data_IF_947848705640
#
_entry.id   IF_947848705640
#
_cell.length_a   1.000
_cell.length_b   1.000
_cell.length_c   1.000
_cell.angle_alpha   90.00
_cell.angle_beta   90.00
_cell.angle_gamma   90.00
#
_symmetry.space_group_name_H-M   'P 1'
#
loop_
_entity.id
_entity.type
_entity.pdbx_description
1 polymer ?
#
# COMPACT_ATOMS: atom_id res chain seq x y z
N UNK A 1 -4.12 -3.25 13.01
CA UNK A 1 -4.08 -3.59 12.11
C UNK A 1 -5.65 -3.02 10.84
N UNK A 2 -5.57 -2.31 9.69
CA UNK A 2 -6.93 -1.54 9.27
C UNK A 2 -6.80 -2.84 7.82
N UNK A 3 -7.69 -2.78 7.40
CA UNK A 3 -7.73 -3.92 6.03
C UNK A 3 -8.82 -3.51 5.32
N UNK A 4 -9.34 -3.86 4.17
CA UNK A 4 -10.36 -3.29 3.19
C UNK A 4 -10.63 -5.01 2.96
N UNK A 5 -11.74 -4.80 2.93
CA UNK A 5 -12.97 -6.51 2.30
C UNK A 5 -13.84 -5.76 1.01
N UNK A 6 -13.97 -6.35 0.19
CA UNK A 6 -14.88 -6.33 -0.57
C UNK A 6 -16.30 -7.18 -0.59
N UNK A 7 -17.28 -6.07 -1.15
CA UNK A 7 -18.72 -6.94 -0.83
C UNK A 7 -19.02 -7.66 -2.17
N UNK A 8 -20.20 -8.07 -2.10
CA UNK A 8 -20.44 -8.93 -3.47
C UNK A 8 -20.26 -8.24 -4.88
N UNK A 9 -20.59 -6.81 -4.53
CA UNK A 9 -20.73 -6.28 -5.87
C UNK A 9 -19.50 -5.56 -6.15
N UNK A 10 -18.06 -5.79 -5.69
CA UNK A 10 -16.76 -5.50 -5.49
C UNK A 10 -16.10 -4.31 -4.78
N UNK A 11 -17.65 -3.48 -3.76
CA UNK A 11 -16.90 -2.52 -3.34
C UNK A 11 -16.04 -2.69 -2.04
N UNK A 12 -15.08 -1.92 -2.31
CA UNK A 12 -13.91 -1.91 -0.68
C UNK A 12 -14.48 -0.80 0.06
N UNK A 13 -14.69 -1.83 0.95
CA UNK A 13 -14.61 -0.91 2.50
C UNK A 13 -13.39 -1.00 3.16
N UNK A 14 -12.97 0.27 3.93
CA UNK A 14 -11.94 -0.20 5.32
C UNK A 14 -12.41 -0.76 6.82
N UNK A 15 -12.09 -1.88 7.48
CA UNK A 15 -12.32 -1.89 8.63
C UNK A 15 -11.43 -2.10 9.57
N UNK A 16 -11.09 -2.77 10.82
CA UNK A 16 -9.77 -2.88 11.23
C UNK A 16 -10.19 -4.06 12.39
N UNK A 17 -8.71 -4.55 12.89
CA UNK A 17 -8.66 -5.43 13.50
C UNK A 17 -7.92 -4.92 15.07
N UNK A 18 -7.83 -5.24 15.56
CA UNK A 18 -7.02 -5.21 17.22
C UNK A 18 -6.59 -6.31 17.35
N UNK A 19 -5.23 -6.90 17.32
CA UNK A 19 -4.64 -8.05 17.44
C UNK A 19 -3.53 -7.89 18.74
N UNK A 20 -3.49 -8.92 19.36
CA UNK A 20 -2.38 -8.87 20.86
C UNK A 20 -0.87 -8.91 20.31
N UNK A 21 -0.36 -8.03 20.83
CA UNK A 21 1.24 -7.67 19.98
C UNK A 21 1.78 -8.72 20.21
N UNK A 22 1.40 -9.57 21.69
CA UNK A 22 2.52 -10.82 21.53
C UNK A 22 2.25 -12.31 20.99
N UNK A 23 1.11 -12.37 20.46
CA UNK A 23 0.14 -12.96 19.90
C UNK A 23 -0.55 -12.74 18.57
N UNK A 24 -0.13 -12.32 17.46
CA UNK A 24 -0.72 -11.54 16.28
C UNK A 24 -1.96 -12.55 15.90
N UNK A 25 -2.03 -13.75 15.98
CA UNK A 25 -3.03 -14.84 15.66
C UNK A 25 -4.30 -14.48 17.06
N UNK A 26 -4.07 -13.75 17.74
CA UNK A 26 -5.24 -13.78 18.86
C UNK A 26 -5.85 -12.13 18.88
N UNK A 27 -7.09 -12.30 17.95
CA UNK A 27 -7.86 -11.46 17.72
C UNK A 27 -8.71 -10.94 19.14
N UNK A 28 -7.93 -9.28 19.28
CA UNK A 28 -8.66 -8.64 20.64
C UNK A 28 -10.00 -7.84 20.69
N UNK A 29 -10.15 -7.20 19.32
CA UNK A 29 -11.13 -6.57 19.14
C UNK A 29 -11.42 -6.69 17.07
N UNK A 30 -12.53 -6.68 16.20
CA UNK A 30 -12.86 -6.70 15.21
C UNK A 30 -14.07 -5.45 15.09
N UNK A 31 -13.30 -4.27 14.03
CA UNK A 31 -14.72 -3.27 13.82
C UNK A 31 -15.92 -4.14 13.58
N UNK A 32 -16.87 -3.76 13.50
CA UNK A 32 -18.26 -4.28 13.60
C UNK A 32 -18.96 -3.47 12.24
N UNK A 33 -18.44 -2.10 12.09
CA UNK A 33 -18.49 -1.30 11.13
C UNK A 33 -17.52 -0.78 10.16
N UNK A 34 -17.37 -0.26 8.54
CA UNK A 34 -16.46 0.51 8.00
C UNK A 34 -15.89 1.50 9.16
N UNK A 35 -14.48 1.91 9.49
CA UNK A 35 -14.16 3.36 9.67
C UNK A 35 -13.83 4.13 8.37
N UNK A 36 -13.86 3.27 7.01
CA UNK A 36 -14.09 3.96 5.70
C UNK A 36 -14.72 3.34 4.93
N UNK A 37 -15.66 4.28 4.51
CA UNK A 37 -16.90 3.73 3.78
C UNK A 37 -16.57 4.04 2.23
N UNK A 38 -17.43 3.71 1.61
CA UNK A 38 -17.53 4.62 -0.48
C UNK A 38 -16.97 6.18 -0.52
N UNK A 39 -16.79 6.96 -1.18
CA UNK A 39 -17.00 7.94 -1.08
C UNK A 39 -18.39 8.37 -2.32
N UNK A 40 -19.01 9.55 -2.39
CA UNK A 40 -19.76 9.73 -3.33
C UNK A 40 -19.80 9.07 -4.52
N UNK A 41 -21.07 8.66 -5.00
CA UNK A 41 -21.06 8.52 -6.72
C UNK A 41 -20.12 9.38 -7.66
N UNK A 42 -19.45 8.93 -8.12
CA UNK A 42 -18.43 9.53 -9.11
C UNK A 42 -17.24 10.27 -8.35
N UNK A 43 -17.29 10.04 -7.03
CA UNK A 43 -15.82 10.58 -6.36
C UNK A 43 -14.62 9.44 -6.48
N UNK A 44 -13.76 9.80 -6.22
CA UNK A 44 -12.19 8.93 -6.88
C UNK A 44 -12.22 7.50 -5.91
N UNK A 45 -12.88 7.51 -5.22
CA UNK A 45 -12.90 6.34 -4.02
C UNK A 45 -14.54 5.60 -4.06
N UNK A 46 -15.38 6.23 -4.98
CA UNK A 46 -16.83 5.31 -4.84
C UNK A 46 -16.74 4.20 -5.49
N UNK A 47 -15.96 3.53 -6.00
CA UNK A 47 -15.72 2.43 -6.11
C UNK A 47 -14.99 1.13 -4.49
N UNK A 48 -14.16 2.14 -4.18
CA UNK A 48 -13.31 1.45 -3.06
C UNK A 48 -12.45 2.55 -2.13
N UNK A 49 -12.51 2.42 -1.03
CA UNK A 49 -11.68 3.02 0.32
C UNK A 49 -10.35 2.46 0.65
N UNK A 50 -9.16 2.16 0.26
CA UNK A 50 -8.68 0.78 0.92
C UNK A 50 -7.37 1.54 1.74
N UNK A 51 -7.28 1.44 2.99
CA UNK A 51 -6.18 2.04 3.72
C UNK A 51 -5.14 1.61 3.47
N UNK A 52 -3.72 1.99 3.40
CA UNK A 52 -2.30 1.79 3.93
C UNK A 52 -1.96 2.39 4.70
N UNK A 53 -1.63 3.33 4.88
CA UNK A 53 -0.49 3.87 5.93
C UNK A 53 -1.62 4.73 7.12
N UNK A 54 -0.94 4.36 8.26
CA UNK A 54 -1.15 4.89 9.63
C UNK A 54 0.21 6.06 10.06
N UNK A 55 -0.06 7.53 10.38
CA UNK A 55 0.89 7.97 10.82
C UNK A 55 0.38 8.65 12.01
N UNK A 56 0.75 8.46 12.70
CA UNK A 56 0.70 9.55 14.24
C UNK A 56 1.14 10.56 13.86
N UNK A 57 1.01 12.40 14.68
CA UNK A 57 1.38 13.37 14.77
C UNK A 57 0.58 14.34 15.71
N UNK A 58 1.05 13.98 16.86
CA UNK A 58 0.22 14.57 18.18
C UNK A 58 -0.82 14.13 18.31
N UNK A 59 -1.89 14.66 18.75
CA UNK A 59 -3.50 14.28 18.72
C UNK A 59 -3.87 13.52 17.09
N UNK A 60 -3.61 14.17 16.36
CA UNK A 60 -3.97 13.53 15.09
C UNK A 60 -3.42 12.17 14.70
N UNK A 61 -4.45 11.26 13.99
CA UNK A 61 -3.87 10.42 13.19
C UNK A 61 -4.43 10.49 11.41
N UNK A 62 -3.38 10.12 10.55
CA UNK A 62 -4.04 10.32 9.60
C UNK A 62 -3.76 9.06 9.07
N UNK A 63 -4.79 8.47 8.21
CA UNK A 63 -5.36 7.85 7.58
C UNK A 63 -5.28 7.90 6.02
N UNK A 64 -3.69 7.46 5.88
CA UNK A 64 -3.44 7.18 3.91
C UNK A 64 -4.35 5.99 3.31
N UNK A 65 -5.01 6.37 2.35
CA UNK A 65 -5.79 5.34 1.36
C UNK A 65 -6.01 5.50 0.15
N UNK A 66 -6.15 4.78 -0.46
CA UNK A 66 -6.11 4.17 -1.60
C UNK A 66 -7.75 4.77 -2.17
N UNK A 67 -7.99 5.65 -2.88
CA UNK A 67 -9.45 5.51 -3.53
C UNK A 67 -9.71 5.29 -4.56
N UNK A 68 -10.08 4.29 -5.56
CA UNK A 68 -10.17 3.59 -6.65
C UNK A 68 -11.88 3.64 -7.06
N UNK A 69 -11.87 3.97 -8.63
CA UNK A 69 -13.42 3.97 -9.18
C UNK A 69 -12.66 2.98 -10.72
N UNK A 70 -14.20 2.42 -11.02
CA UNK A 70 -14.59 1.54 -11.83
C UNK A 70 -14.63 2.62 -13.17
N UNK A 71 -14.16 1.77 -14.12
CA UNK A 71 -14.00 2.93 -15.59
C UNK A 71 -14.57 2.04 -16.47
N UNK A 72 -15.19 2.61 -17.81
CA UNK A 72 -16.01 1.49 -18.58
C UNK A 72 -14.68 0.91 -19.93
N UNK A 73 -13.57 1.88 -19.80
CA UNK A 73 -12.06 1.48 -20.98
C UNK A 73 -11.46 1.00 -20.23
N UNK A 74 -11.16 1.64 -19.14
CA UNK A 74 -9.44 0.99 -18.29
C UNK A 74 -10.40 0.50 -17.08
N UNK A 75 -10.31 -0.49 -16.58
CA UNK A 75 -10.64 -0.83 -15.23
C UNK A 75 -10.91 -0.62 -14.18
N UNK A 76 -10.05 0.72 -14.01
CA UNK A 76 -9.84 0.98 -12.69
C UNK A 76 -9.21 2.59 -12.81
N UNK A 77 -9.47 3.55 -12.37
CA UNK A 77 -8.64 4.72 -11.90
C UNK A 77 -8.32 4.90 -10.41
N UNK A 78 -7.01 5.38 -10.49
CA UNK A 78 -6.74 4.77 -8.55
C UNK A 78 -5.91 6.45 -8.34
N UNK A 79 -6.25 6.64 -7.01
CA UNK A 79 -5.84 8.14 -6.31
C UNK A 79 -5.68 7.55 -4.81
N UNK A 80 -4.57 8.30 -4.51
CA UNK A 80 -4.37 8.34 -2.74
C UNK A 80 -5.15 9.63 -2.38
N UNK A 81 -5.84 9.54 -1.11
CA UNK A 81 -6.58 10.09 -0.10
C UNK A 81 -6.47 10.37 1.17
N UNK A 82 -6.90 10.98 2.08
CA UNK A 82 -6.88 10.80 3.40
C UNK A 82 -7.76 11.29 3.84
N UNK A 83 -7.93 10.24 5.49
CA UNK A 83 -9.00 10.65 5.98
C UNK A 83 -7.99 10.90 7.58
N UNK A 84 -8.33 11.57 8.47
CA UNK A 84 -7.84 12.28 9.54
C UNK A 84 -8.94 12.21 10.76
N UNK A 85 -8.42 11.29 11.88
CA UNK A 85 -9.08 11.49 12.98
C UNK A 85 -8.55 12.30 13.77
N UNK A 86 -9.19 13.70 14.32
CA UNK A 86 -8.39 14.81 15.32
C UNK A 86 -8.32 14.17 16.57
N UNK A 87 -8.26 13.27 16.94
CA UNK A 87 -8.36 12.95 18.77
C UNK A 87 -9.39 13.35 19.35
N UNK A 88 -10.61 13.89 19.09
CA UNK A 88 -11.82 14.48 19.66
C UNK A 88 -12.65 13.19 20.07
N UNK A 89 -12.43 11.78 19.37
CA UNK A 89 -13.03 10.47 19.57
C UNK A 89 -14.04 10.52 18.94
N UNK A 90 -13.87 11.03 17.77
CA UNK A 90 -14.92 11.38 16.68
C UNK A 90 -14.64 10.17 14.97
N UNK A 91 -13.44 9.62 15.72
CA UNK A 91 -12.72 8.44 14.58
C UNK A 91 -12.68 9.46 13.18
N UNK A 92 -11.74 8.40 11.83
CA UNK A 92 -11.85 8.91 11.17
C UNK A 92 -12.69 9.70 10.13
N UNK A 93 -12.30 10.60 9.43
CA UNK A 93 -12.97 11.55 8.32
C UNK A 93 -12.00 12.05 7.66
N UNK A 94 -12.92 11.35 5.76
CA UNK A 94 -12.42 11.69 5.02
C UNK A 94 -12.07 13.91 5.00
N UNK A 95 -11.15 13.85 4.56
CA UNK A 95 -10.26 15.21 4.39
C UNK A 95 -10.82 15.87 2.97
N UNK A 96 -11.35 15.25 1.90
CA UNK A 96 -11.35 15.76 1.16
C UNK A 96 -12.33 14.54 -0.08
N UNK A 97 -13.21 15.42 -0.88
CA UNK A 97 -13.78 14.51 -1.62
C UNK A 97 -12.80 14.37 -3.16
N UNK A 98 -12.06 14.92 -3.08
CA UNK A 98 -10.81 14.53 -4.09
C UNK A 98 -9.77 13.97 -3.27
N UNK A 99 -8.87 13.52 -4.41
CA UNK A 99 -7.81 12.91 -3.89
C UNK A 99 -6.59 14.08 -3.52
N UNK A 100 -5.84 13.82 -2.58
CA UNK A 100 -4.45 14.22 -1.59
C UNK A 100 -3.23 14.27 -2.61
N UNK A 101 -3.35 12.95 -3.70
CA UNK A 101 -2.60 12.85 -4.67
C UNK A 101 -3.21 12.77 -5.96
N UNK A 102 -3.26 13.99 -6.91
CA UNK A 102 -4.51 13.45 -7.81
C UNK A 102 -3.01 13.54 -8.35
N UNK A 103 -3.98 13.22 -10.18
CA UNK A 103 -3.64 13.02 -11.72
C UNK A 103 -2.13 13.63 -11.86
N UNK A 104 -1.32 13.63 -12.55
CA UNK A 104 -0.43 14.67 -13.05
C UNK A 104 -0.24 14.43 -14.86
N UNK A 105 0.72 15.22 -15.87
CA UNK A 105 0.43 14.93 -16.94
C UNK A 105 1.68 13.83 -17.05
N UNK A 106 2.34 13.71 -15.90
CA UNK A 106 3.41 12.13 -16.09
C UNK A 106 2.86 11.18 -15.19
N UNK A 107 1.64 11.26 -14.57
CA UNK A 107 1.02 10.46 -13.78
C UNK A 107 -0.34 10.09 -13.75
N UNK A 108 -0.92 10.15 -14.63
CA UNK A 108 -2.30 10.79 -15.29
C UNK A 108 -3.51 9.22 -14.50
N UNK A 109 -3.09 7.98 -14.21
CA UNK A 109 -3.86 7.12 -14.10
C UNK A 109 -3.92 6.42 -12.85
N UNK A 110 -2.70 6.47 -12.63
CA UNK A 110 -2.98 5.82 -10.76
C UNK A 110 -1.57 6.35 -10.17
N UNK A 111 -1.73 6.78 -8.82
CA UNK A 111 -1.41 7.53 -8.01
C UNK A 111 -1.60 6.99 -6.46
N UNK A 112 -1.68 5.66 -6.10
CA UNK A 112 -1.95 5.11 -5.07
C UNK A 112 -0.73 3.87 -4.24
N UNK A 113 -1.71 3.38 -3.50
CA UNK A 113 -1.14 2.35 -2.33
C UNK A 113 0.13 2.89 -1.59
N UNK A 114 -0.17 4.28 -1.26
CA UNK A 114 0.44 4.82 0.01
C UNK A 114 1.41 4.44 0.71
N UNK A 115 2.71 4.50 0.83
CA UNK A 115 3.24 3.86 2.42
C UNK A 115 4.00 5.42 2.77
N UNK A 116 3.32 5.78 4.07
CA UNK A 116 3.56 7.65 4.28
C UNK A 116 4.63 7.31 5.94
N UNK A 117 5.62 7.90 6.33
CA UNK A 117 6.65 7.72 7.36
C UNK A 117 6.57 9.30 7.35
N UNK A 118 6.69 9.54 8.86
CA UNK A 118 6.84 10.63 9.12
C UNK A 118 8.86 10.59 9.93
N UNK A 119 9.73 11.65 8.78
CA UNK A 119 10.71 11.95 8.95
C UNK A 119 10.80 12.94 9.80
N UNK A 120 11.73 13.62 10.67
CA UNK A 120 12.21 14.62 11.62
C UNK A 120 11.29 15.78 11.48
N UNK A 121 11.36 16.34 10.24
CA UNK A 121 10.74 17.49 9.78
C UNK A 121 9.95 17.85 8.35
N UNK A 122 9.87 16.11 8.25
CA UNK A 122 8.92 16.13 6.61
C UNK A 122 8.04 14.82 7.05
N UNK A 123 7.34 14.96 6.06
CA UNK A 123 6.62 13.45 5.40
C UNK A 123 7.22 12.68 4.24
N UNK A 124 7.38 11.89 4.27
CA UNK A 124 8.08 11.03 2.83
C UNK A 124 6.56 9.81 2.66
N UNK A 125 6.32 9.42 1.50
CA UNK A 125 5.75 8.89 0.69
C UNK A 125 6.25 8.11 -0.49
N UNK A 126 6.30 6.85 0.06
CA UNK A 126 6.67 6.03 -1.19
C UNK A 126 5.41 5.46 -1.82
N UNK A 127 5.45 5.60 -3.32
CA UNK A 127 3.61 5.15 -3.59
C UNK A 127 3.28 4.15 -5.04
N UNK A 128 2.65 3.92 -5.25
CA UNK A 128 2.74 3.10 -6.93
C UNK A 128 2.12 4.31 -7.62
N UNK A 129 2.69 4.39 -9.02
CA UNK A 129 1.89 5.08 -10.23
C UNK A 129 2.20 4.05 -11.32
N UNK A 130 1.14 4.27 -12.38
CA UNK A 130 1.32 4.24 -13.57
C UNK A 130 0.92 5.24 -14.42
N UNK A 131 1.71 5.41 -15.51
CA UNK A 131 1.54 6.22 -16.75
C UNK A 131 1.44 5.42 -18.39
N UNK A 132 0.50 4.64 -18.35
CA UNK A 132 0.12 4.04 -19.18
C UNK A 132 -0.70 2.57 -18.99
N UNK A 133 -1.90 1.87 -19.46
CA UNK A 133 -1.98 0.91 -19.83
C UNK A 133 -2.03 0.74 -21.33
N UNK A 134 -1.18 -0.82 -21.09
CA UNK A 134 -0.95 -1.25 -22.44
C UNK A 134 -1.73 -2.50 -22.27
N UNK A 135 -2.31 -2.84 -24.03
CA UNK A 135 -2.91 -4.07 -24.41
C UNK A 135 -1.39 -5.02 -25.55
N UNK A 136 -2.13 -5.76 -25.10
CA UNK A 136 -1.07 -6.59 -26.21
C UNK A 136 -1.31 -8.66 -25.97
N UNK A 137 0.02 -9.35 -25.70
CA UNK A 137 -0.55 -10.50 -25.63
C UNK A 137 -0.84 -11.27 -24.89
N UNK A 138 -0.89 -10.29 -23.45
CA UNK A 138 -0.96 -10.89 -22.40
C UNK A 138 -2.10 -9.86 -21.71
N UNK A 139 -2.71 -9.29 -22.23
CA UNK A 139 -4.32 -8.62 -22.31
C UNK A 139 -3.71 -7.51 -21.60
N UNK A 140 -4.94 -6.78 -21.28
CA UNK A 140 -4.96 -5.48 -20.91
C UNK A 140 -4.18 -5.29 -19.60
N UNK A 141 -3.04 -4.30 -19.41
CA UNK A 141 -2.28 -4.54 -18.26
C UNK A 141 -1.74 -2.94 -17.77
N UNK A 142 -0.88 -2.83 -16.95
CA UNK A 142 -0.28 -1.81 -16.94
C UNK A 142 1.23 -1.63 -16.66
N UNK A 143 1.98 -0.66 -16.59
CA UNK A 143 3.43 -0.47 -16.10
C UNK A 143 3.27 0.31 -14.40
N UNK A 144 3.78 -0.45 -13.21
CA UNK A 144 3.66 0.24 -12.13
C UNK A 144 5.12 0.25 -11.76
N UNK A 145 5.28 1.53 -11.32
CA UNK A 145 6.75 1.97 -10.58
C UNK A 145 6.43 2.35 -9.73
N UNK A 146 7.68 1.95 -8.04
CA UNK A 146 7.16 3.20 -7.06
C UNK A 146 8.11 4.14 -7.32
N UNK A 147 7.28 5.52 -6.75
CA UNK A 147 7.66 6.85 -6.69
C UNK A 147 7.67 7.42 -5.28
N UNK A 148 8.94 8.40 -4.84
CA UNK A 148 8.52 8.95 -4.19
C UNK A 148 8.22 10.49 -3.99
N UNK A 149 7.17 10.66 -2.74
CA UNK A 149 6.82 12.54 -2.81
C UNK A 149 7.34 12.52 -1.53
N UNK A 150 7.42 14.31 -1.48
CA UNK A 150 7.01 14.81 0.09
C UNK A 150 6.44 15.23 0.54
N UNK A 151 6.25 15.90 1.99
CA UNK A 151 5.11 16.96 2.28
C UNK A 151 5.80 18.00 3.82
N UNK A 152 5.37 19.04 4.01
CA UNK A 152 5.67 19.44 4.95
C UNK A 152 4.78 19.24 5.99
N UNK A 153 3.20 18.79 5.80
CA UNK A 153 2.44 19.29 6.65
C UNK A 153 1.39 17.54 6.39
N UNK A 154 1.29 16.74 5.38
CA UNK A 154 1.04 15.58 5.56
C UNK A 154 -0.38 15.62 4.11
N UNK A 155 -0.01 16.50 4.03
CA UNK A 155 -1.57 16.78 3.02
C UNK A 155 -1.46 17.24 1.41
N UNK A 156 -0.39 18.48 1.53
CA UNK A 156 0.13 18.58 0.22
C UNK A 156 1.26 18.22 -0.13
N UNK A 157 1.40 17.25 -1.58
CA UNK A 157 2.94 16.53 -2.07
C UNK A 157 3.31 16.78 -2.77
N UNK A 158 4.38 16.90 -2.79
CA UNK A 158 5.56 17.00 -4.45
C UNK A 158 6.12 15.64 -4.22
N UNK A 159 5.88 15.06 -5.41
CA UNK A 159 6.69 14.06 -5.97
C UNK A 159 7.99 14.12 -7.05
N UNK A 160 8.91 13.02 -6.79
CA UNK A 160 9.81 13.34 -7.49
C UNK A 160 9.80 12.96 -8.72
N UNK A 161 10.51 13.39 -10.10
CA UNK A 161 10.56 13.37 -10.89
C UNK A 161 11.20 12.00 -11.61
N UNK A 162 11.60 11.24 -10.78
CA UNK A 162 12.20 9.90 -10.87
C UNK A 162 11.52 8.94 -10.36
N UNK A 163 11.57 7.65 -10.35
CA UNK A 163 11.11 6.81 -10.25
C UNK A 163 11.81 6.29 -8.78
N UNK A 164 11.65 6.13 -7.64
CA UNK A 164 11.99 5.49 -6.55
C UNK A 164 12.73 3.84 -6.55
N UNK A 165 11.72 3.05 -7.04
CA UNK A 165 11.71 1.79 -7.45
C UNK A 165 11.39 1.32 -8.90
N UNK A 166 11.97 0.87 -10.05
CA UNK A 166 11.36 0.10 -11.07
C UNK A 166 11.32 -1.21 -11.26
N UNK A 167 10.94 -1.83 -12.58
CA UNK A 167 10.86 -2.81 -13.10
C UNK A 167 12.01 -3.25 -13.68
N UNK A 168 13.03 -4.84 -13.71
CA UNK A 168 14.19 -5.13 -13.66
C UNK A 168 14.39 -6.21 -14.90
N UNK A 169 13.11 -6.57 -15.68
CA UNK A 169 13.35 -7.50 -16.55
C UNK A 169 12.17 -6.93 -16.96
N UNK A 170 11.96 -7.38 -18.63
CA UNK A 170 11.27 -7.26 -19.75
C UNK A 170 9.57 -7.91 -19.36
N UNK A 171 10.21 -9.49 -17.84
CA UNK A 171 9.05 -10.27 -17.42
C UNK A 171 8.41 -9.83 -16.78
N UNK A 172 8.84 -8.65 -15.66
CA UNK A 172 8.32 -7.76 -14.70
C UNK A 172 7.64 -6.47 -15.31
N UNK A 173 5.94 -6.44 -14.88
CA UNK A 173 5.33 -5.02 -15.59
C UNK A 173 5.13 -4.23 -14.31
N UNK A 174 4.99 -4.49 -13.30
CA UNK A 174 4.59 -4.16 -12.01
C UNK A 174 5.65 -4.02 -10.53
N UNK A 175 5.88 -2.96 -10.18
CA UNK A 175 6.61 -3.03 -8.67
C UNK A 175 5.89 -2.00 -8.14
N UNK A 176 5.12 -2.27 -6.30
CA UNK A 176 4.40 -1.83 -6.11
C UNK A 176 4.04 -2.22 -4.96
N UNK A 177 2.71 -1.20 -3.81
CA UNK A 177 2.69 -1.68 -2.89
C UNK A 177 3.83 -1.30 -1.35
N UNK A 178 4.57 -0.37 -1.76
CA UNK A 178 5.89 -0.12 -0.42
C UNK A 178 5.64 -0.62 0.53
N UNK A 179 6.93 -1.04 1.35
CA UNK A 179 6.10 -0.99 3.05
C UNK A 179 8.00 -0.66 3.63
N UNK A 180 8.20 0.48 3.84
CA UNK A 180 9.62 1.02 4.45
C UNK A 180 9.52 1.17 5.89
N UNK A 181 10.90 0.52 6.60
CA UNK A 181 10.94 0.65 7.82
C UNK A 181 12.78 1.53 7.54
N UNK A 182 13.00 2.27 8.71
CA UNK A 182 13.90 3.10 8.83
C UNK A 182 14.44 2.10 10.07
N UNK A 183 16.00 1.78 9.73
CA UNK A 183 16.64 0.87 10.62
C UNK A 183 18.43 1.15 10.68
N UNK A 184 18.84 1.67 11.74
CA UNK A 184 20.11 1.80 11.52
C UNK A 184 21.06 2.65 10.81
N UNK A 185 20.25 3.86 10.48
CA UNK A 185 20.73 4.63 9.45
C UNK A 185 20.36 4.26 8.01
N UNK A 186 19.98 3.21 7.95
CA UNK A 186 19.14 2.56 6.17
C UNK A 186 17.66 2.18 6.26
N UNK A 187 17.45 2.87 5.22
CA UNK A 187 15.83 2.70 4.60
C UNK A 187 15.64 1.74 4.08
N UNK A 188 14.92 0.48 4.42
CA UNK A 188 14.52 -0.97 4.08
C UNK A 188 12.94 -0.83 3.81
N UNK A 189 12.75 -1.23 2.36
CA UNK A 189 11.43 -1.62 1.53
C UNK A 189 11.25 -2.77 1.19
N UNK A 190 10.02 -3.33 1.62
CA UNK A 190 9.71 -4.62 0.76
C UNK A 190 8.66 -4.24 -0.14
N UNK A 191 8.66 -4.92 -0.99
CA UNK A 191 7.13 -4.14 -2.03
C UNK A 191 7.06 -5.24 -2.86
N UNK A 192 5.36 -5.27 -3.90
CA UNK A 192 4.99 -6.77 -4.34
C UNK A 192 5.45 -5.99 -5.65
N UNK A 193 6.20 -7.51 -6.59
CA UNK A 193 6.70 -7.46 -7.57
C UNK A 193 5.64 -8.80 -8.71
N UNK A 194 5.08 -7.79 -9.71
CA UNK A 194 4.14 -8.74 -10.73
C UNK A 194 5.15 -8.90 -12.06
N UNK A 195 4.83 -10.63 -12.25
CA UNK A 195 5.32 -10.49 -13.64
C UNK A 195 4.19 -11.27 -14.90
N UNK A 196 4.64 -11.57 -15.77
CA UNK A 196 3.77 -12.28 -16.96
C UNK A 196 3.80 -13.86 -16.62
N UNK A 197 5.42 -14.27 -16.47
CA UNK A 197 5.50 -15.58 -16.16
C UNK A 197 5.71 -16.38 -14.95
N UNK A 198 5.61 -15.35 -13.60
CA UNK A 198 5.51 -16.05 -12.23
C UNK A 198 4.64 -15.33 -11.57
N UNK A 199 4.07 -16.09 -10.60
CA UNK A 199 2.66 -15.68 -9.44
C UNK A 199 3.81 -14.49 -8.62
N UNK A 200 2.44 -13.78 -7.64
CA UNK A 200 3.05 -12.44 -7.60
C UNK A 200 4.25 -12.63 -6.23
N UNK A 201 5.28 -12.25 -6.16
CA UNK A 201 6.28 -12.58 -5.07
C UNK A 201 6.51 -11.16 -4.13
N UNK A 202 7.66 -11.20 -3.07
CA UNK A 202 7.86 -10.13 -2.52
C UNK A 202 9.15 -9.72 -2.55
N UNK A 203 9.75 -8.81 -3.28
CA UNK A 203 11.07 -7.69 -3.50
C UNK A 203 11.60 -7.12 -2.24
N UNK A 204 12.51 -6.69 -2.38
CA UNK A 204 13.61 -5.83 -1.11
C UNK A 204 14.42 -5.03 -1.62
N UNK A 205 14.37 -3.74 -1.39
CA UNK A 205 15.43 -2.59 -1.72
C UNK A 205 15.73 -1.98 -0.10
N UNK A 206 17.25 -1.85 -0.23
CA UNK A 206 17.90 -0.39 0.51
C UNK A 206 18.18 0.90 0.34
N UNK A 207 17.99 2.18 0.98
CA UNK A 207 18.44 3.18 0.75
C UNK A 207 19.18 3.79 1.88
N UNK A 208 20.23 4.73 1.87
CA UNK A 208 20.58 5.94 2.59
C UNK A 208 20.25 7.17 2.94
N UNK A 209 19.15 7.73 2.07
CA UNK A 209 18.72 8.69 2.28
C UNK A 209 16.70 8.43 1.69
N UNK A 210 16.44 7.41 1.45
CA UNK A 210 15.21 7.54 1.10
C UNK A 210 14.16 7.72 -0.04
N UNK A 211 15.22 7.80 -1.32
CA UNK A 211 14.65 8.38 -2.46
C UNK A 211 15.86 8.02 -3.13
N UNK A 212 16.56 7.42 -3.19
CA UNK A 212 17.63 6.43 -4.16
C UNK A 212 17.70 5.19 -3.77
N UNK A 213 17.52 4.24 -4.86
CA UNK A 213 16.90 2.91 -3.86
C UNK A 213 17.75 1.58 -4.63
N UNK A 214 18.56 1.05 -4.16
CA UNK A 214 19.15 -0.57 -4.61
C UNK A 214 18.13 -1.13 -4.49
N UNK A 215 17.94 -2.24 -5.34
CA UNK A 215 17.21 -3.86 -5.68
C UNK A 215 17.85 -4.56 -4.80
N UNK A 216 17.57 -5.31 -4.20
CA UNK A 216 17.54 -6.53 -3.58
C UNK A 216 16.84 -7.41 -3.60
N UNK A 217 16.68 -8.05 -4.64
CA UNK A 217 15.30 -9.02 -4.26
C UNK A 217 15.54 -10.42 -3.48
N UNK A 218 16.79 -10.90 -3.64
CA UNK A 218 17.57 -12.05 -3.16
C UNK A 218 16.87 -12.05 -1.80
N UNK A 219 17.31 -10.76 -1.14
CA UNK A 219 17.49 -11.02 0.08
C UNK A 219 16.01 -10.16 1.12
N UNK A 220 15.01 -10.59 0.55
CA UNK A 220 13.03 -10.03 1.10
C UNK A 220 13.31 -10.56 2.12
N UNK A 221 14.04 -11.95 2.17
CA UNK A 221 14.11 -13.10 3.85
C UNK A 221 12.39 -13.94 3.37
N UNK A 222 11.73 -13.80 2.68
CA UNK A 222 10.21 -14.26 2.61
C UNK A 222 10.17 -15.31 1.64
N UNK A 223 9.80 -16.51 1.76
CA UNK A 223 9.42 -17.29 0.59
C UNK A 223 7.84 -17.83 0.59
N UNK A 224 7.02 -18.46 -0.14
CA UNK A 224 5.71 -19.05 -0.30
C UNK A 224 5.86 -20.36 0.48
N UNK A 225 5.50 -20.30 1.27
CA UNK A 225 4.71 -21.87 2.16
C UNK A 225 5.17 -23.37 0.94
N UNK A 226 5.17 -24.51 1.26
CA UNK A 226 5.09 -25.23 0.57
C UNK A 226 3.66 -25.94 0.14
N UNK A 227 2.81 -25.60 1.35
CA UNK A 227 1.52 -26.06 0.97
C UNK A 227 0.61 -24.40 1.84
N UNK A 228 -0.50 -24.81 1.82
CA UNK A 228 -1.73 -23.86 2.63
C UNK A 228 -2.31 -22.61 1.91
N UNK A 229 -2.50 -21.63 2.47
CA UNK A 229 -3.11 -20.36 2.21
C UNK A 229 -2.01 -19.06 1.74
N UNK A 230 -0.45 -19.32 1.35
CA UNK A 230 0.59 -18.83 0.38
C UNK A 230 0.80 -19.19 -0.39
N UNK A 231 1.01 -20.57 -0.58
CA UNK A 231 1.72 -21.70 -1.39
C UNK A 231 2.09 -21.40 -2.70
N UNK A 232 0.88 -20.31 -3.15
CA UNK A 232 0.75 -20.05 -4.64
C UNK A 232 1.47 -18.89 -5.05
N UNK A 233 1.41 -17.83 -4.18
CA UNK A 233 1.57 -16.35 -4.26
C UNK A 233 1.64 -15.68 -2.79
N UNK A 234 2.84 -14.84 -2.47
CA UNK A 234 2.84 -13.61 -1.54
C UNK A 234 2.52 -12.24 -2.21
N UNK A 235 1.55 -11.54 -1.55
CA UNK A 235 2.05 -10.15 -2.08
C UNK A 235 1.42 -9.34 -0.88
N UNK A 236 1.99 -7.99 -1.14
CA UNK A 236 1.25 -6.84 -0.69
C UNK A 236 1.64 -6.64 1.01
N UNK A 237 3.02 -6.89 1.10
CA UNK A 237 3.68 -6.80 3.07
C UNK A 237 3.50 -5.84 3.13
N UNK A 238 3.56 -5.72 4.75
CA UNK A 238 3.11 -4.78 5.51
C UNK A 238 4.44 -4.87 6.81
N UNK A 239 5.51 -4.37 6.78
CA UNK A 239 6.58 -4.82 8.25
C UNK A 239 6.27 -3.74 9.01
N UNK A 240 6.25 -4.22 10.15
CA UNK A 240 5.86 -3.26 11.58
C UNK A 240 7.00 -4.14 12.67
N UNK A 241 7.58 -2.89 13.42
CA UNK A 241 8.38 -3.36 14.64
C UNK A 241 7.49 -3.79 15.94
N UNK A 242 7.41 -4.49 16.48
CA UNK A 242 6.69 -5.09 17.72
C UNK A 242 7.80 -5.34 18.77
N UNK A 243 8.33 -4.38 19.39
CA UNK A 243 9.47 -4.89 20.57
C UNK A 243 10.63 -4.83 19.88
N UNK A 244 11.33 -5.96 20.18
CA UNK A 244 12.64 -6.43 19.48
C UNK A 244 12.26 -7.17 18.16
N UNK A 245 10.63 -7.54 18.05
CA UNK A 245 10.51 -8.24 16.86
C UNK A 245 10.24 -7.54 15.68
N UNK A 246 10.58 -7.88 14.27
CA UNK A 246 10.52 -8.09 13.17
C UNK A 246 8.65 -8.78 12.56
N UNK A 247 8.04 -8.15 12.40
CA UNK A 247 7.03 -9.06 11.83
C UNK A 247 6.32 -8.30 10.37
N UNK A 248 6.28 -9.01 9.59
CA UNK A 248 5.66 -8.82 8.36
C UNK A 248 3.85 -9.65 7.77
N UNK A 249 3.38 -8.69 7.83
CA UNK A 249 1.89 -8.94 7.84
C UNK A 249 1.82 -8.49 6.24
N UNK A 250 1.27 -10.16 5.63
CA UNK A 250 1.09 -9.84 4.13
C UNK A 250 -0.52 -10.68 3.65
N UNK A 251 -0.22 -10.77 2.61
CA UNK A 251 -1.50 -11.49 1.58
C UNK A 251 -1.44 -12.69 0.63
N UNK A 252 -2.38 -13.96 1.29
CA UNK A 252 -1.34 -15.32 0.18
C UNK A 252 -2.23 -15.27 -1.17
N UNK A 253 -2.52 -16.64 -1.22
CA UNK A 253 -3.11 -17.25 -2.58
C UNK A 253 -4.81 -16.12 -3.33
N UNK A 254 -4.42 -15.76 -4.28
CA UNK A 254 -6.12 -15.21 -4.83
C UNK A 254 -5.91 -13.93 -4.03
N UNK A 255 -5.11 -12.85 -4.01
CA UNK A 255 -4.54 -11.92 -3.42
C UNK A 255 -5.52 -11.43 -2.28
N UNK A 256 -4.98 -12.52 -1.27
CA UNK A 256 -5.91 -12.60 0.22
C UNK A 256 -7.32 -12.82 0.23
N UNK A 257 -7.31 -14.25 -0.90
CA UNK A 257 -9.25 -14.66 -0.24
C UNK A 257 -9.37 -15.02 0.77
N UNK A 258 -7.92 -15.63 1.56
CA UNK A 258 -8.12 -16.07 2.94
C UNK A 258 -8.05 -15.38 3.79
N UNK A 259 -7.94 -13.64 3.44
CA UNK A 259 -7.29 -12.98 4.27
C UNK A 259 -6.09 -12.47 4.30
N UNK A 260 -5.24 -12.48 5.47
CA UNK A 260 -3.86 -11.88 5.52
C UNK A 260 -3.00 -12.94 6.66
N UNK A 261 -1.93 -13.22 6.67
CA UNK A 261 -1.14 -13.85 7.75
C UNK A 261 -0.20 -12.92 8.04
N UNK A 262 0.77 -13.76 8.81
CA UNK A 262 2.23 -13.19 9.20
C UNK A 262 3.63 -13.46 8.91
N UNK A 263 4.43 -13.11 9.07
CA UNK A 263 5.76 -13.58 9.56
C UNK A 263 6.83 -12.93 10.43
N UNK A 264 7.57 -13.96 10.85
CA UNK A 264 8.20 -12.80 11.86
C UNK A 264 9.61 -13.22 11.77
N UNK A 265 10.73 -12.73 11.62
CA UNK A 265 12.10 -12.55 11.16
C UNK A 265 12.81 -13.54 12.52
N UNK A 266 13.36 -14.18 11.80
CA UNK A 266 14.33 -15.31 12.58
C UNK A 266 15.69 -15.22 12.87
#
# INVERSE_FOLDING_TARGET
MYFTSLDENKFGRTGYVDLDSRDPCRILHAAEEPVLDLGEIGAFDDSGATAFSLVRDGPRKYLYYQGWQRTERAPHLIFTGLAIDDGSGGGFRKHSRAPILDRTEAEPFIRGAPYVMKAADAFHMWYASASRWVEDEHGLHYDIVIRHATSPDGIRWIADDRPAVSTESPAEYAVGRPSVLFDDGVYRMWYAIRSFNEPYRIGYAESSDGVSWTRRDSEAGIGRSQEGWDSAMICYPQVVRVDDRLLMFYNGNQHGASGFGYAEAV
#
